data_IF_681502198213
#
_entry.id   IF_681502198213
#
_cell.length_a   1.000
_cell.length_b   1.000
_cell.length_c   1.000
_cell.angle_alpha   90.00
_cell.angle_beta   90.00
_cell.angle_gamma   90.00
#
_symmetry.space_group_name_H-M   'P 1'
#
loop_
_entity.id
_entity.type
_entity.pdbx_description
1 polymer ?
#
# COMPACT_ATOMS: atom_id res chain seq x y z
N UNK A 1 -19.72 8.38 -10.96
CA UNK A 1 -18.96 7.50 -10.47
C UNK A 1 -20.07 6.99 -8.90
N UNK A 2 -19.52 5.73 -9.25
CA UNK A 2 -20.77 5.21 -8.83
C UNK A 2 -20.12 5.89 -6.99
N UNK A 3 -21.05 6.30 -6.94
CA UNK A 3 -21.26 6.77 -5.34
C UNK A 3 -21.02 5.41 -4.76
N UNK A 4 -19.51 5.62 -3.59
CA UNK A 4 -19.52 4.82 -2.56
C UNK A 4 -20.18 5.04 -2.10
N UNK A 5 -21.58 4.08 -1.63
CA UNK A 5 -21.75 4.18 -0.28
C UNK A 5 -20.97 3.32 1.22
N UNK A 6 -20.49 3.93 1.61
CA UNK A 6 -19.72 3.16 2.60
C UNK A 6 -20.76 2.58 3.35
N UNK A 7 -20.95 1.40 3.06
CA UNK A 7 -21.92 0.34 4.27
C UNK A 7 -21.22 -0.11 5.62
N UNK A 8 -21.39 -0.56 6.04
CA UNK A 8 -20.66 -0.88 7.36
C UNK A 8 -19.88 -2.46 6.68
N UNK A 9 -20.49 -3.19 5.95
CA UNK A 9 -19.62 -3.80 5.41
C UNK A 9 -18.28 -3.75 4.28
N UNK A 10 -18.69 -2.68 4.06
CA UNK A 10 -17.31 -2.48 3.01
C UNK A 10 -16.44 -1.52 4.09
N UNK A 11 -16.77 -1.06 5.53
CA UNK A 11 -15.54 -0.39 6.33
C UNK A 11 -14.95 -2.02 6.33
N UNK A 12 -15.06 -2.78 6.44
CA UNK A 12 -13.86 -3.99 6.83
C UNK A 12 -13.46 -4.40 5.23
N UNK A 13 -13.33 -3.93 3.91
CA UNK A 13 -12.90 -4.01 2.64
C UNK A 13 -12.02 -2.81 2.50
N UNK A 14 -11.98 -1.88 2.88
CA UNK A 14 -11.55 -0.79 3.09
C UNK A 14 -9.77 -0.53 3.62
N UNK A 15 -8.85 0.00 2.73
CA UNK A 15 -7.60 0.26 3.53
C UNK A 15 -7.55 1.98 3.75
N UNK A 16 -7.05 2.56 4.89
CA UNK A 16 -7.34 3.73 5.05
C UNK A 16 -5.68 4.32 5.27
N UNK A 17 -5.83 4.94 4.08
CA UNK A 17 -4.43 5.97 3.84
C UNK A 17 -4.67 7.42 4.36
N UNK A 18 -3.27 7.63 5.10
CA UNK A 18 -3.66 8.89 5.90
C UNK A 18 -3.14 10.38 5.13
N UNK A 19 -4.17 11.26 5.27
CA UNK A 19 -3.95 12.59 5.17
C UNK A 19 -1.99 13.16 5.00
N UNK A 20 -1.55 12.78 6.03
CA UNK A 20 0.00 13.24 6.29
C UNK A 20 0.71 12.57 5.56
N UNK A 21 0.43 11.53 4.58
CA UNK A 21 1.04 10.56 3.91
C UNK A 21 1.13 10.82 2.61
N UNK A 22 -0.39 10.98 2.03
CA UNK A 22 -0.95 11.35 0.86
C UNK A 22 -0.18 13.15 0.38
N UNK A 23 0.10 13.77 1.77
CA UNK A 23 0.48 15.24 1.75
C UNK A 23 1.80 15.41 1.62
N UNK A 24 2.53 14.95 2.47
CA UNK A 24 3.91 15.16 2.65
C UNK A 24 4.52 14.04 2.64
N UNK A 25 4.47 12.76 1.63
CA UNK A 25 5.44 11.92 1.58
C UNK A 25 4.89 11.23 0.04
N UNK A 26 3.79 10.98 -0.20
CA UNK A 26 3.42 10.69 -1.34
C UNK A 26 3.59 11.28 -2.51
N UNK A 27 4.12 12.87 -2.59
CA UNK A 27 4.61 13.89 -3.56
C UNK A 27 5.55 13.66 -4.19
N UNK A 28 7.01 13.43 -3.10
CA UNK A 28 8.14 12.97 -3.60
C UNK A 28 8.44 11.42 -3.78
N UNK A 29 8.04 10.62 -3.71
CA UNK A 29 8.16 8.98 -3.64
C UNK A 29 8.05 8.50 -5.34
N UNK A 30 8.68 7.89 -5.69
CA UNK A 30 8.47 6.81 -6.75
C UNK A 30 6.74 6.72 -6.89
N UNK A 31 6.33 6.63 -8.02
CA UNK A 31 4.68 5.56 -8.17
C UNK A 31 4.80 4.23 -7.39
N UNK A 32 6.35 3.49 -8.22
CA UNK A 32 5.58 2.19 -7.95
C UNK A 32 6.03 2.18 -6.29
N UNK A 33 6.86 2.95 -5.49
CA UNK A 33 7.41 2.79 -4.22
C UNK A 33 5.65 3.13 -3.26
N UNK A 34 4.84 4.02 -3.54
CA UNK A 34 3.30 4.32 -3.72
C UNK A 34 2.80 2.79 -3.58
N UNK A 35 2.85 2.13 -4.87
CA UNK A 35 1.95 1.15 -4.63
C UNK A 35 2.44 0.11 -4.07
N UNK A 36 3.61 -0.25 -3.60
CA UNK A 36 4.04 -0.67 -2.48
C UNK A 36 3.46 -0.27 -1.18
N UNK A 37 3.23 1.09 -0.47
CA UNK A 37 3.13 1.50 0.30
C UNK A 37 1.50 0.80 0.84
N UNK A 38 0.78 0.83 -0.65
CA UNK A 38 -0.60 1.04 0.26
C UNK A 38 -1.24 -0.42 -0.09
N UNK A 39 -0.46 -1.41 -0.61
CA UNK A 39 -0.15 -2.65 -0.70
C UNK A 39 -0.14 -3.17 0.18
N UNK A 40 0.98 -2.83 1.30
CA UNK A 40 1.39 -3.41 2.79
C UNK A 40 0.29 -3.31 3.25
N UNK A 41 -0.53 -1.60 3.59
CA UNK A 41 -1.42 -1.37 3.69
C UNK A 41 -2.48 -2.30 3.79
N UNK A 42 -2.77 -2.74 3.07
CA UNK A 42 -4.08 -3.58 2.18
C UNK A 42 -3.90 -4.90 3.11
N UNK A 43 -2.64 -5.12 3.44
CA UNK A 43 -1.94 -6.43 4.00
C UNK A 43 -2.00 -6.10 5.31
N UNK A 44 -1.95 -5.45 5.93
CA UNK A 44 -2.16 -5.29 7.14
C UNK A 44 -2.80 -5.07 8.16
N UNK A 45 -4.46 -4.47 6.79
CA UNK A 45 -5.53 -3.91 7.55
C UNK A 45 -6.57 -5.42 8.18
N UNK A 46 -7.80 -4.95 8.01
CA UNK A 46 -8.64 -5.73 9.29
C UNK A 46 -8.58 -6.93 8.52
N UNK A 47 -8.08 -7.96 7.63
CA UNK A 47 -8.30 -8.46 7.15
C UNK A 47 -6.82 -8.86 6.40
N UNK A 48 -5.68 -9.32 7.87
CA UNK A 48 -4.32 -9.56 7.16
C UNK A 48 -4.30 -10.93 6.52
N UNK A 49 -3.54 -10.50 5.25
CA UNK A 49 -3.49 -11.67 4.40
C UNK A 49 -1.77 -12.05 4.25
N UNK A 50 -1.28 -12.93 4.30
CA UNK A 50 -0.03 -13.16 3.79
C UNK A 50 0.33 -13.29 2.65
N UNK A 51 1.38 -12.31 2.41
CA UNK A 51 2.32 -12.21 0.93
C UNK A 51 3.21 -12.65 1.42
N UNK A 52 4.77 -12.85 0.04
CA UNK A 52 5.86 -13.39 -0.38
C UNK A 52 6.05 -11.87 -1.12
N UNK A 53 7.56 -11.92 -1.06
CA UNK A 53 7.97 -10.61 -2.14
C UNK A 53 7.80 -11.08 -3.80
N UNK A 54 7.77 -12.43 -4.03
CA UNK A 54 7.46 -13.30 -5.16
C UNK A 54 5.98 -12.85 -5.53
N UNK A 55 4.52 -13.27 -4.31
CA UNK A 55 3.56 -12.51 -5.04
C UNK A 55 3.16 -11.24 -5.08
N UNK A 56 4.00 -10.05 -4.07
CA UNK A 56 3.89 -8.60 -4.47
C UNK A 56 4.13 -8.33 -5.41
N UNK A 57 5.23 -9.28 -5.93
CA UNK A 57 6.19 -8.78 -7.04
C UNK A 57 5.17 -8.75 -8.22
N UNK A 58 4.76 -9.99 -8.56
CA UNK A 58 3.78 -10.62 -9.39
C UNK A 58 2.65 -9.24 -9.74
N UNK A 59 1.62 -9.40 -8.15
CA UNK A 59 0.30 -8.28 -8.32
C UNK A 59 0.87 -6.91 -8.52
N UNK A 60 1.76 -6.44 -8.48
CA UNK A 60 2.13 -5.19 -8.62
C UNK A 60 3.17 -4.88 -9.95
N UNK A 61 3.45 -6.22 -10.82
CA UNK A 61 4.05 -6.02 -12.05
C UNK A 61 5.03 -5.51 -12.04
N UNK A 62 6.07 -5.79 -10.78
CA UNK A 62 7.33 -4.95 -10.63
C UNK A 62 8.34 -6.45 -10.00
N UNK A 63 9.64 -6.03 -9.71
CA UNK A 63 10.20 -7.40 -9.37
C UNK A 63 10.65 -7.61 -7.94
N UNK A 64 10.96 -8.24 -7.85
CA UNK A 64 11.33 -8.77 -6.10
C UNK A 64 12.23 -7.70 -5.54
N UNK A 65 13.11 -7.27 -6.89
CA UNK A 65 14.11 -6.46 -6.23
C UNK A 65 13.79 -5.19 -5.92
N UNK A 66 12.79 -4.75 -6.70
CA UNK A 66 11.39 -3.04 -6.61
C UNK A 66 11.08 -3.12 -5.80
N UNK A 67 10.37 -4.78 -5.17
CA UNK A 67 9.81 -4.42 -3.63
C UNK A 67 10.39 -4.31 -2.49
N UNK A 68 11.63 -4.87 -2.69
CA UNK A 68 12.80 -4.35 -1.23
C UNK A 68 13.27 -2.64 -1.40
N UNK A 69 13.55 -2.42 -2.50
CA UNK A 69 14.25 -1.07 -2.72
C UNK A 69 12.60 -0.30 -2.08
N UNK A 70 11.43 -0.73 -2.50
CA UNK A 70 10.60 0.29 -1.59
C UNK A 70 10.47 0.21 -0.59
N UNK A 71 10.50 -1.26 -0.02
CA UNK A 71 10.59 -1.24 1.41
C UNK A 71 11.76 -0.59 2.49
N UNK A 72 12.42 -0.76 1.46
CA UNK A 72 14.11 0.56 1.95
C UNK A 72 13.19 1.84 2.57
N UNK A 73 12.88 2.27 1.52
CA UNK A 73 13.02 3.85 1.18
C UNK A 73 12.03 3.80 2.29
N UNK A 74 10.87 3.70 2.05
CA UNK A 74 9.29 3.56 3.58
C UNK A 74 10.10 3.58 4.70
N UNK A 75 11.42 2.52 5.23
CA UNK A 75 12.06 2.49 6.60
C UNK A 75 12.23 3.43 7.00
N UNK A 76 13.35 4.01 5.57
CA UNK A 76 13.90 5.43 6.08
C UNK A 76 12.89 6.68 6.28
N UNK A 77 11.81 6.69 6.29
CA UNK A 77 10.77 7.41 6.63
C UNK A 77 10.01 7.46 7.36
N UNK A 78 10.48 6.25 8.34
CA UNK A 78 10.12 5.78 9.36
C UNK A 78 8.39 5.84 9.29
N UNK A 79 7.91 5.12 8.19
CA UNK A 79 6.26 4.86 8.35
C UNK A 79 5.99 3.42 8.68
#
# INVERSE_FOLDING_TARGET
>A
MATITLQNSSLMEVTILSNTFIDNYMPEANGEFVKVYIYLLRSLSNAPVSFSLEQMADRLLCTERDILRALKYWAKQEL
#
